data_IF_966368545689
#
_entry.id   IF_966368545689
#
_cell.length_a   1.000
_cell.length_b   1.000
_cell.length_c   1.000
_cell.angle_alpha   90.00
_cell.angle_beta   90.00
_cell.angle_gamma   90.00
#
_symmetry.space_group_name_H-M   'P 1'
#
loop_
_entity.id
_entity.type
_entity.pdbx_description
1 polymer ?
#
# COMPACT_ATOMS: atom_id res chain seq x y z
N UNK A 1 -60.38 51.14 -9.46
CA UNK A 1 -59.65 50.19 -8.18
C UNK A 1 -59.76 48.87 -8.58
N UNK A 2 -58.86 48.23 -9.32
CA UNK A 2 -59.38 47.15 -9.58
C UNK A 2 -58.41 46.04 -8.71
N UNK A 3 -59.33 44.79 -8.06
CA UNK A 3 -59.03 43.89 -6.74
C UNK A 3 -57.75 42.83 -7.59
N UNK A 4 -56.63 42.71 -7.60
CA UNK A 4 -55.97 41.92 -7.90
C UNK A 4 -56.33 40.38 -7.21
N UNK A 5 -56.80 39.56 -7.67
CA UNK A 5 -57.31 38.42 -7.19
C UNK A 5 -55.83 37.65 -7.11
N UNK A 6 -55.77 36.71 -5.55
CA UNK A 6 -54.94 36.19 -4.94
C UNK A 6 -54.01 35.20 -5.94
N UNK A 7 -54.31 34.96 -6.56
CA UNK A 7 -53.80 33.78 -7.60
C UNK A 7 -52.55 33.76 -8.42
N UNK A 8 -52.40 35.09 -8.81
CA UNK A 8 -51.27 36.03 -9.60
C UNK A 8 -50.00 35.29 -8.52
N UNK A 9 -50.10 35.61 -7.42
CA UNK A 9 -48.78 35.50 -6.47
C UNK A 9 -48.42 34.51 -6.46
N UNK A 10 -48.66 33.12 -6.81
CA UNK A 10 -48.34 31.79 -6.93
C UNK A 10 -47.51 31.00 -8.05
N UNK A 11 -47.99 31.85 -8.80
CA UNK A 11 -47.26 31.51 -10.31
C UNK A 11 -45.69 32.21 -11.17
N UNK A 12 -45.03 32.84 -9.57
CA UNK A 12 -43.49 32.95 -9.96
C UNK A 12 -43.04 31.00 -9.10
N UNK A 13 -43.34 29.83 -10.57
CA UNK A 13 -42.84 28.88 -9.83
C UNK A 13 -41.47 29.08 -11.20
N UNK A 14 -40.37 29.45 -10.28
CA UNK A 14 -39.10 29.15 -10.70
C UNK A 14 -39.28 28.12 -12.20
N UNK A 15 -38.71 29.29 -13.19
CA UNK A 15 -38.59 29.07 -14.38
C UNK A 15 -37.29 28.72 -14.14
N UNK A 16 -36.68 26.93 -13.75
CA UNK A 16 -35.55 25.93 -14.07
C UNK A 16 -35.60 25.99 -15.21
N UNK A 17 -33.84 26.87 -15.66
CA UNK A 17 -33.76 26.84 -16.79
C UNK A 17 -33.72 25.24 -17.45
N UNK A 18 -34.58 24.87 -18.57
CA UNK A 18 -35.30 23.58 -19.35
C UNK A 18 -34.22 23.01 -19.84
N UNK A 19 -32.98 23.62 -19.92
CA UNK A 19 -31.74 23.39 -20.84
C UNK A 19 -30.74 23.21 -19.93
N UNK A 20 -29.66 22.20 -20.31
CA UNK A 20 -28.30 21.93 -19.70
C UNK A 20 -27.52 22.89 -19.89
N UNK A 21 -26.60 23.62 -19.30
CA UNK A 21 -25.67 24.31 -19.93
C UNK A 21 -24.45 23.78 -20.23
N UNK A 22 -23.25 23.61 -21.13
CA UNK A 22 -22.31 23.28 -21.50
C UNK A 22 -21.65 22.90 -20.51
N UNK A 23 -21.53 23.56 -19.72
CA UNK A 23 -20.48 23.55 -17.93
C UNK A 23 -21.22 22.29 -17.77
N UNK A 24 -22.37 22.26 -17.16
CA UNK A 24 -23.02 21.36 -16.58
C UNK A 24 -22.83 19.77 -17.80
N UNK A 25 -22.92 19.71 -18.81
CA UNK A 25 -22.83 18.82 -20.00
C UNK A 25 -21.17 18.12 -19.52
N UNK A 26 -20.09 19.15 -19.79
CA UNK A 26 -19.04 18.74 -19.66
C UNK A 26 -18.64 18.31 -17.92
N UNK A 27 -19.39 18.57 -17.11
CA UNK A 27 -18.61 17.97 -15.51
C UNK A 27 -19.71 16.73 -15.31
N UNK A 28 -21.21 16.91 -15.49
CA UNK A 28 -21.41 15.24 -15.68
C UNK A 28 -20.93 14.16 -16.10
N UNK A 29 -20.41 14.66 -17.67
CA UNK A 29 -19.59 13.51 -18.30
C UNK A 29 -18.64 13.17 -17.79
N UNK A 30 -17.60 14.05 -17.26
CA UNK A 30 -16.23 13.60 -16.16
C UNK A 30 -16.62 12.89 -15.37
N UNK A 31 -17.76 13.25 -14.24
CA UNK A 31 -17.93 12.68 -13.13
C UNK A 31 -18.48 11.36 -13.64
N UNK A 32 -19.68 11.10 -14.49
CA UNK A 32 -19.94 9.66 -15.32
C UNK A 32 -18.81 8.81 -15.44
N UNK A 33 -17.90 9.57 -16.45
CA UNK A 33 -16.50 8.78 -17.02
C UNK A 33 -15.68 8.40 -15.74
N UNK A 34 -15.75 8.87 -14.54
CA UNK A 34 -15.03 8.18 -13.50
C UNK A 34 -16.02 7.71 -12.84
N UNK A 35 -17.49 7.64 -12.77
CA UNK A 35 -18.33 6.37 -12.35
C UNK A 35 -19.13 6.82 -10.95
N UNK A 36 -19.36 8.36 -10.84
CA UNK A 36 -19.68 8.75 -9.76
C UNK A 36 -21.69 8.84 -9.60
N UNK A 37 -22.07 8.52 -8.94
CA UNK A 37 -23.28 8.07 -8.92
C UNK A 37 -24.14 9.39 -9.34
N UNK A 38 -25.65 9.43 -9.81
CA UNK A 38 -26.74 9.99 -10.49
C UNK A 38 -26.77 11.49 -8.89
N UNK A 39 -26.92 10.67 -7.80
CA UNK A 39 -26.66 11.72 -6.71
C UNK A 39 -25.58 12.68 -6.01
N UNK A 40 -24.33 12.05 -6.23
CA UNK A 40 -23.36 12.91 -6.23
C UNK A 40 -23.10 13.85 -7.48
N UNK A 41 -23.34 13.77 -8.98
CA UNK A 41 -23.59 14.72 -10.02
C UNK A 41 -24.64 15.81 -9.16
N UNK A 42 -25.92 15.46 -8.94
CA UNK A 42 -26.80 16.11 -8.61
C UNK A 42 -26.37 17.45 -7.62
N UNK A 43 -25.94 16.92 -6.65
CA UNK A 43 -24.93 17.52 -5.48
C UNK A 43 -23.77 18.38 -6.05
N UNK A 44 -23.04 17.70 -6.46
CA UNK A 44 -22.13 18.20 -7.36
C UNK A 44 -22.42 19.72 -8.60
N UNK A 45 -23.78 19.77 -8.97
CA UNK A 45 -24.26 20.85 -9.91
C UNK A 45 -24.92 21.38 -9.28
N UNK A 46 -25.47 20.96 -7.95
CA UNK A 46 -26.68 22.14 -7.49
C UNK A 46 -28.27 21.72 -7.97
N UNK A 47 -28.20 20.42 -8.36
CA UNK A 47 -29.47 19.87 -9.39
C UNK A 47 -30.30 18.98 -8.59
N UNK A 48 -31.62 19.05 -8.77
CA UNK A 48 -32.68 17.61 -8.56
C UNK A 48 -31.98 16.72 -8.45
N UNK A 49 -32.05 15.80 -8.01
CA UNK A 49 -32.13 13.98 -8.44
C UNK A 49 -32.34 13.97 -9.76
N UNK A 50 -33.89 13.83 -10.28
CA UNK A 50 -34.41 14.04 -11.53
C UNK A 50 -34.03 14.41 -12.04
N UNK A 51 -33.69 15.74 -11.96
CA UNK A 51 -32.47 16.68 -13.24
C UNK A 51 -31.19 15.77 -13.18
N UNK A 52 -30.31 15.31 -12.43
CA UNK A 52 -29.31 14.61 -12.60
C UNK A 52 -29.23 13.33 -13.30
N UNK A 53 -30.79 13.01 -12.69
CA UNK A 53 -30.43 11.36 -13.81
C UNK A 53 -31.11 11.79 -15.54
N UNK A 54 -31.97 12.65 -15.64
CA UNK A 54 -32.31 12.83 -16.78
C UNK A 54 -31.11 13.28 -17.72
N UNK A 55 -30.07 14.10 -16.87
CA UNK A 55 -29.20 14.98 -17.17
C UNK A 55 -27.66 13.26 -17.77
N UNK A 56 -27.69 12.50 -16.65
CA UNK A 56 -26.63 11.58 -16.99
C UNK A 56 -27.56 10.19 -17.43
N UNK A 57 -28.24 10.56 -18.31
CA UNK A 57 -28.89 9.47 -19.08
C UNK A 57 -28.58 10.22 -20.62
N UNK A 58 -28.63 11.23 -20.94
CA UNK A 58 -28.60 11.72 -22.19
C UNK A 58 -27.04 10.98 -22.59
N UNK A 59 -27.45 10.19 -24.15
CA UNK A 59 -26.73 9.75 -24.88
C UNK A 59 -25.04 10.55 -25.14
N UNK A 60 -25.70 11.87 -25.32
CA UNK A 60 -23.83 12.37 -25.66
C UNK A 60 -23.56 12.63 -24.58
N UNK A 61 -23.90 12.67 -23.64
CA UNK A 61 -22.82 13.03 -22.08
C UNK A 61 -22.91 11.17 -21.82
N UNK A 62 -22.90 9.99 -21.90
CA UNK A 62 -23.01 8.75 -22.27
C UNK A 62 -21.55 8.54 -22.84
N UNK A 63 -22.13 8.46 -24.02
CA UNK A 63 -20.96 8.16 -25.30
C UNK A 63 -20.08 9.85 -24.67
N UNK A 64 -19.53 10.98 -24.30
CA UNK A 64 -18.70 11.76 -24.27
C UNK A 64 -17.78 10.89 -23.33
N UNK A 65 -18.37 10.45 -21.91
CA UNK A 65 -17.98 9.97 -20.64
C UNK A 65 -17.21 8.15 -21.42
N UNK A 66 -18.10 7.75 -22.00
CA UNK A 66 -17.22 6.38 -22.57
C UNK A 66 -16.22 6.91 -23.48
N UNK A 67 -16.00 7.81 -23.86
CA UNK A 67 -14.91 7.94 -24.78
C UNK A 67 -13.69 8.73 -23.78
N UNK A 68 -13.76 9.37 -22.99
CA UNK A 68 -13.14 9.70 -21.56
C UNK A 68 -12.80 8.83 -21.25
N UNK A 69 -13.32 7.20 -20.65
CA UNK A 69 -12.90 6.49 -19.72
C UNK A 69 -11.78 5.62 -20.75
N UNK A 70 -12.10 5.43 -22.03
CA UNK A 70 -11.19 4.76 -23.25
C UNK A 70 -10.13 5.26 -23.30
N UNK A 71 -10.54 6.65 -23.65
CA UNK A 71 -8.98 7.14 -24.05
C UNK A 71 -8.09 7.72 -23.60
N UNK A 72 -8.68 8.28 -21.81
CA UNK A 72 -7.52 8.82 -21.38
C UNK A 72 -7.63 8.19 -20.00
N UNK A 73 -8.74 7.28 -19.20
CA UNK A 73 -8.82 7.07 -17.78
C UNK A 73 -7.96 5.30 -17.26
N UNK A 74 -8.22 4.92 -18.34
CA UNK A 74 -8.33 3.32 -18.50
C UNK A 74 -6.70 3.31 -18.79
N UNK A 75 -6.23 4.17 -19.58
CA UNK A 75 -4.78 4.10 -19.86
C UNK A 75 -4.00 4.72 -18.61
N UNK A 76 -4.46 5.70 -18.59
CA UNK A 76 -3.82 6.78 -16.97
C UNK A 76 -3.59 5.30 -16.41
N UNK A 77 -4.70 4.90 -15.52
CA UNK A 77 -4.97 3.95 -14.77
C UNK A 77 -3.65 2.43 -15.03
N UNK A 78 -3.76 2.18 -16.43
CA UNK A 78 -3.03 1.03 -16.61
C UNK A 78 -1.56 1.42 -16.26
N UNK A 79 -1.18 2.83 -16.61
CA UNK A 79 0.13 3.16 -16.76
C UNK A 79 0.38 3.37 -15.33
N UNK A 80 -0.78 4.04 -14.18
CA UNK A 80 0.19 3.65 -13.04
C UNK A 80 0.27 2.07 -12.49
N UNK A 81 -0.65 0.86 -13.05
CA UNK A 81 -0.27 -0.08 -12.26
C UNK A 81 1.01 -0.59 -12.98
N UNK A 82 1.24 -0.42 -14.36
CA UNK A 82 2.25 -0.99 -14.49
C UNK A 82 3.46 -0.08 -13.87
N UNK A 83 3.39 0.99 -13.60
CA UNK A 83 4.85 1.71 -12.63
C UNK A 83 4.97 1.31 -11.52
N UNK A 84 3.67 0.95 -10.65
CA UNK A 84 3.73 0.77 -9.50
C UNK A 84 3.85 -1.24 -9.51
N UNK A 85 3.70 -1.94 -10.47
CA UNK A 85 4.29 -3.29 -10.62
C UNK A 85 6.00 -3.61 -10.89
N UNK A 86 6.32 -2.42 -11.79
CA UNK A 86 8.08 -2.35 -11.58
C UNK A 86 8.41 -2.08 -10.22
N UNK A 87 7.88 -0.89 -9.50
CA UNK A 87 8.44 -0.73 -8.38
C UNK A 87 8.60 -2.11 -7.42
N UNK A 88 7.44 -2.71 -7.64
CA UNK A 88 7.12 -3.71 -6.43
C UNK A 88 8.10 -4.57 -6.92
N UNK A 89 8.26 -4.81 -8.36
CA UNK A 89 9.44 -6.10 -8.52
C UNK A 89 10.90 -5.64 -8.29
N UNK A 90 11.13 -4.48 -8.67
CA UNK A 90 12.35 -4.07 -7.68
C UNK A 90 12.93 -3.98 -6.37
N UNK A 91 11.55 -3.79 -5.14
CA UNK A 91 11.47 -4.13 -4.14
C UNK A 91 11.92 -5.66 -3.38
N UNK A 92 11.08 -6.93 -4.33
CA UNK A 92 11.26 -7.81 -3.99
C UNK A 92 12.52 -8.58 -4.65
N UNK A 93 13.22 -8.08 -5.72
CA UNK A 93 14.50 -8.06 -5.80
C UNK A 93 15.87 -7.84 -4.81
N UNK A 94 15.11 -6.98 -4.18
CA UNK A 94 16.16 -6.16 -3.03
C UNK A 94 15.76 -7.09 -2.24
N UNK A 95 14.86 -7.26 -1.41
CA UNK A 95 14.47 -8.03 -0.45
C UNK A 95 15.17 -9.49 -0.46
N UNK A 96 15.14 -10.16 -1.50
CA UNK A 96 15.53 -11.69 -2.35
C UNK A 96 17.19 -11.30 -1.93
N UNK A 97 18.04 -10.65 -2.51
CA UNK A 97 19.49 -10.23 -2.47
C UNK A 97 19.89 -10.06 -0.70
N UNK A 98 19.38 -9.48 -0.01
CA UNK A 98 19.30 -8.77 1.38
C UNK A 98 19.07 -10.45 2.22
N UNK A 99 17.77 -11.07 1.86
CA UNK A 99 17.78 -12.72 2.26
C UNK A 99 18.83 -13.48 2.18
N UNK A 100 19.34 -13.47 0.95
CA UNK A 100 20.23 -14.15 0.88
C UNK A 100 22.11 -13.62 1.39
N UNK A 101 21.95 -12.23 1.60
CA UNK A 101 23.09 -12.02 2.46
C UNK A 101 23.27 -12.22 4.01
N UNK A 102 22.08 -12.34 4.36
CA UNK A 102 21.87 -12.71 5.60
C UNK A 102 21.79 -14.15 6.01
N UNK A 103 21.73 -15.18 5.07
CA UNK A 103 22.01 -16.39 4.92
C UNK A 103 22.81 -16.99 5.22
N UNK A 104 24.21 -16.13 3.99
CA UNK A 104 25.62 -16.27 4.26
C UNK A 104 26.50 -16.01 5.67
N UNK A 105 26.10 -14.45 5.89
CA UNK A 105 26.30 -14.19 7.66
C UNK A 105 25.47 -15.17 8.67
N UNK A 106 24.23 -15.88 8.63
CA UNK A 106 24.01 -16.34 9.83
C UNK A 106 25.01 -17.66 9.42
N UNK A 107 25.33 -18.53 8.44
CA UNK A 107 26.18 -19.75 8.07
C UNK A 107 27.29 -19.51 8.46
N UNK A 108 28.25 -18.00 8.45
CA UNK A 108 29.05 -17.74 8.84
C UNK A 108 29.05 -17.71 10.83
N UNK A 109 28.23 -17.64 11.12
CA UNK A 109 28.29 -17.17 12.92
C UNK A 109 27.69 -18.54 13.51
N UNK A 110 27.37 -19.23 12.79
CA UNK A 110 27.09 -20.73 13.03
C UNK A 110 28.61 -21.40 12.96
N UNK A 111 29.13 -21.29 11.83
CA UNK A 111 30.24 -21.86 11.99
C UNK A 111 31.36 -21.66 13.01
N UNK A 112 31.34 -20.42 13.21
CA UNK A 112 32.35 -19.16 14.26
C UNK A 112 31.79 -19.92 15.78
N UNK A 113 30.86 -19.98 15.80
CA UNK A 113 30.01 -20.41 17.17
C UNK A 113 30.53 -22.08 17.37
N UNK A 114 30.30 -22.67 16.24
CA UNK A 114 30.84 -24.14 16.65
C UNK A 114 32.38 -24.57 17.01
N UNK A 115 33.17 -23.34 16.02
CA UNK A 115 34.47 -23.63 16.57
C UNK A 115 35.05 -22.96 17.61
N UNK A 116 34.14 -22.03 18.40
CA UNK A 116 34.60 -21.13 19.41
C UNK A 116 34.14 -22.85 20.79
N UNK A 117 33.00 -23.34 20.63
CA UNK A 117 32.25 -24.61 21.65
C UNK A 117 33.82 -25.73 21.76
N UNK A 118 34.06 -25.87 20.55
CA UNK A 118 35.24 -26.73 20.41
C UNK A 118 36.40 -26.41 20.68
N UNK A 119 36.48 -25.22 20.96
CA UNK A 119 37.89 -24.76 21.08
C UNK A 119 37.86 -24.28 23.08
N UNK A 120 36.54 -24.31 23.11
CA UNK A 120 36.59 -24.41 24.67
C UNK A 120 36.60 -25.67 25.49
N UNK A 121 35.94 -26.80 24.54
CA UNK A 121 35.79 -28.24 25.19
C UNK A 121 36.91 -28.78 25.24
N UNK A 122 38.30 -28.71 24.21
CA UNK A 122 39.55 -28.84 24.35
C UNK A 122 40.28 -28.01 25.06
N UNK A 123 40.20 -26.54 25.66
CA UNK A 123 40.60 -25.78 26.83
C UNK A 123 40.34 -26.97 28.47
N UNK A 124 39.18 -26.39 28.06
CA UNK A 124 38.39 -27.48 29.31
C UNK A 124 39.10 -29.08 29.98
N UNK A 125 39.91 -29.84 28.48
CA UNK A 125 39.99 -31.27 28.81
C UNK A 125 41.51 -31.03 29.08
N UNK A 126 42.12 -29.93 28.48
CA UNK A 126 43.66 -29.50 28.43
C UNK A 126 43.72 -29.55 30.03
N UNK A 127 42.71 -28.72 30.48
CA UNK A 127 43.29 -27.84 31.96
C UNK A 127 43.12 -29.36 33.09
N UNK A 128 42.09 -29.91 32.47
CA UNK A 128 41.79 -31.34 33.56
C UNK A 128 42.67 -31.95 33.79
N UNK A 129 43.60 -32.16 32.44
CA UNK A 129 44.57 -33.14 32.60
C UNK A 129 45.76 -32.44 33.27
N UNK A 130 46.36 -31.46 33.07
CA UNK A 130 47.57 -30.54 33.81
C UNK A 130 46.68 -29.99 35.19
N UNK A 131 45.53 -30.36 35.95
CA UNK A 131 45.56 -30.30 37.33
C UNK A 131 45.67 -31.78 37.73
N UNK A 132 45.26 -33.02 36.94
CA UNK A 132 45.58 -34.26 37.56
C UNK A 132 46.62 -34.63 37.24
N UNK A 133 48.15 -33.89 36.20
CA UNK A 133 48.96 -34.41 36.28
C UNK A 133 49.57 -33.45 37.61
N UNK A 134 49.37 -31.72 38.10
CA UNK A 134 49.83 -31.69 39.17
C UNK A 134 49.85 -31.91 40.62
N UNK A 135 48.44 -32.96 40.32
CA UNK A 135 48.21 -33.74 41.55
C UNK A 135 48.90 -34.63 41.58
N UNK A 136 49.00 -35.08 40.73
CA UNK A 136 50.11 -36.35 41.05
C UNK A 136 51.64 -36.45 41.55
N UNK A 137 52.17 -35.05 40.76
CA UNK A 137 53.24 -34.40 40.60
C UNK A 137 53.26 -33.92 42.51
N UNK A 138 52.54 -33.43 42.88
CA UNK A 138 52.18 -32.96 44.52
C UNK A 138 52.58 -34.35 45.04
N UNK A 139 51.30 -35.39 44.77
CA UNK A 139 51.57 -36.69 45.46
C UNK A 139 53.21 -37.37 45.60
N UNK A 140 53.71 -37.56 44.96
CA UNK A 140 55.02 -37.96 44.58
C UNK A 140 55.92 -37.51 45.27
N UNK A 141 56.18 -36.00 45.06
CA UNK A 141 56.38 -34.94 46.16
C UNK A 141 56.55 -35.43 47.00
N UNK A 142 55.28 -35.16 48.08
CA UNK A 142 54.88 -36.22 49.14
C UNK A 142 55.72 -37.53 49.91
N UNK A 143 55.16 -38.15 48.79
CA UNK A 143 55.96 -39.57 48.69
C UNK A 143 57.25 -39.47 49.15
N UNK A 144 57.94 -38.48 48.05
CA UNK A 144 59.60 -38.47 48.44
C UNK A 144 59.91 -37.79 49.65
N UNK A 145 59.22 -37.12 50.43
CA UNK A 145 59.86 -36.37 51.85
C UNK A 145 60.33 -35.02 51.57
N UNK A 146 59.95 -34.64 50.19
CA UNK A 146 60.69 -33.37 49.77
C UNK A 146 59.66 -32.21 50.05
N UNK A 147 59.47 -31.30 50.65
CA UNK A 147 58.46 -31.25 51.39
C UNK A 147 57.55 -31.55 52.31
#
# INVERSE_FOLDING_TARGET
MSEETPNERKLALHEYPREFTEEQLAKATAMVAEGATYAAVGRELNISHNRATTLCKRVDVIQAAIRLRETKLIPDALIQLQSMTATMQDLLLDLVKRQTALEVMQGRVVKAMVMKRFKAERQTETIKKLRSENKELRDLIRKRGIV
#
